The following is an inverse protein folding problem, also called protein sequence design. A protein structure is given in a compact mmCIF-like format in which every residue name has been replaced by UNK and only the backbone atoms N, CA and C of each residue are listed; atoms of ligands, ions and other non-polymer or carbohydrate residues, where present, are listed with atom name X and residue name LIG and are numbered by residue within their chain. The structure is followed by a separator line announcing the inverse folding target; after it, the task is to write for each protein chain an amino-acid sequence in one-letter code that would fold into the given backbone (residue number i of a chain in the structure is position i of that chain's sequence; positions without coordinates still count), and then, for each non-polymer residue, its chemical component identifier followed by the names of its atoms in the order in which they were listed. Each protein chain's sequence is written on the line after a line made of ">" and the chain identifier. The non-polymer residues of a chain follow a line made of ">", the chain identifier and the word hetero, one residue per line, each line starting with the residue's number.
data_IF_041534796511
#
_entry.id   IF_041534796511
#
_cell.length_a   1.000
_cell.length_b   1.000
_cell.length_c   1.000
_cell.angle_alpha   90.00
_cell.angle_beta   90.00
_cell.angle_gamma   90.00
#
_symmetry.space_group_name_H-M   'P 1'
#
loop_
_entity.id
_entity.type
_entity.pdbx_description
1 polymer ?
#
# COMPACT_ATOMS: atom_id res chain seq x y z
N UNK A 1 11.14 13.94 -0.51
CA UNK A 1 11.20 12.90 -0.63
C UNK A 1 10.38 11.79 -1.74
N UNK A 2 10.47 11.00 -2.43
CA UNK A 2 9.33 10.30 -3.27
C UNK A 2 8.36 9.39 -3.04
N UNK A 3 7.33 9.72 -2.73
CA UNK A 3 6.18 9.24 -2.88
C UNK A 3 6.09 7.76 -3.23
N UNK A 4 5.28 7.02 -3.02
CA UNK A 4 4.93 5.79 -2.96
C UNK A 4 4.19 5.48 -4.66
N UNK A 5 5.16 4.62 -5.49
CA UNK A 5 5.24 4.44 -6.62
C UNK A 5 4.05 2.83 -6.90
N UNK A 6 3.35 2.91 -7.58
CA UNK A 6 2.78 1.42 -7.75
C UNK A 6 2.64 1.40 -9.36
N UNK A 7 3.15 0.05 -9.88
CA UNK A 7 3.16 -0.06 -11.40
C UNK A 7 1.83 -0.63 -11.90
N UNK A 8 0.65 0.21 -12.30
CA UNK A 8 -0.42 0.12 -12.90
C UNK A 8 -0.55 -1.49 -13.82
N UNK A 9 0.30 -1.40 -14.66
CA UNK A 9 0.28 -2.48 -15.94
C UNK A 9 0.47 -3.38 -15.47
N UNK A 10 1.43 -3.63 -14.14
CA UNK A 10 1.77 -5.20 -13.08
C UNK A 10 0.43 -5.32 -12.67
N UNK A 11 -0.66 -4.49 -12.40
CA UNK A 11 -1.93 -4.89 -11.89
C UNK A 11 -2.94 -5.49 -12.85
N UNK A 12 -2.79 -4.89 -14.13
CA UNK A 12 -3.28 -5.37 -15.17
C UNK A 12 -2.92 -7.33 -15.61
N UNK A 13 -1.74 -7.08 -15.69
CA UNK A 13 -0.96 -8.43 -15.73
C UNK A 13 -1.85 -9.92 -15.02
N UNK A 14 -1.42 -9.05 -13.50
CA UNK A 14 -2.01 -10.20 -12.86
C UNK A 14 -3.25 -10.49 -12.68
N UNK A 15 -4.00 -9.81 -12.99
CA UNK A 15 -5.50 -10.38 -12.75
C UNK A 15 -5.94 -10.38 -14.55
N UNK A 16 -5.26 -10.17 -15.46
CA UNK A 16 -5.61 -11.27 -16.93
C UNK A 16 -4.92 -12.40 -16.91
N UNK A 17 -3.51 -12.58 -15.45
CA UNK A 17 -3.26 -14.31 -15.27
C UNK A 17 -4.00 -15.28 -14.67
N UNK A 18 -5.88 -14.24 -14.28
CA UNK A 18 -6.54 -14.97 -13.72
C UNK A 18 -7.64 -16.28 -14.51
N UNK A 19 -7.44 -15.30 -15.70
CA UNK A 19 -7.96 -16.03 -16.55
C UNK A 19 -9.41 -16.66 -16.42
N UNK A 20 -10.07 -15.41 -15.86
CA UNK A 20 -11.64 -14.93 -15.57
C UNK A 20 -12.44 -15.14 -17.17
N UNK A 21 -13.22 -15.58 -17.07
CA UNK A 21 -14.29 -15.92 -18.23
C UNK A 21 -15.36 -15.10 -18.69
N UNK A 22 -15.69 -14.77 -19.12
CA UNK A 22 -17.12 -14.09 -19.58
C UNK A 22 -18.19 -14.14 -20.78
N UNK A 23 -19.18 -14.52 -21.16
CA UNK A 23 -19.81 -14.58 -19.99
C UNK A 23 -19.97 -16.10 -18.65
N UNK A 24 -20.04 -16.08 -17.44
CA UNK A 24 -19.41 -17.05 -16.82
C UNK A 24 -20.39 -18.14 -16.72
N UNK A 25 -19.76 -19.50 -17.02
CA UNK A 25 -20.50 -20.62 -16.71
C UNK A 25 -21.22 -20.86 -18.03
N UNK A 26 -20.90 -20.68 -19.44
CA UNK A 26 -21.34 -20.44 -20.50
C UNK A 26 -20.70 -21.43 -21.37
N UNK A 27 -21.39 -22.50 -21.86
CA UNK A 27 -21.42 -23.57 -22.81
C UNK A 27 -21.66 -23.84 -24.06
N UNK A 28 -21.01 -23.92 -25.42
CA UNK A 28 -21.20 -23.68 -26.37
C UNK A 28 -23.06 -24.88 -26.57
N UNK A 29 -24.01 -24.41 -26.95
CA UNK A 29 -25.01 -25.29 -27.51
C UNK A 29 -24.84 -26.71 -28.00
N UNK A 30 -25.33 -27.57 -28.01
CA UNK A 30 -25.18 -28.74 -28.63
C UNK A 30 -26.26 -29.63 -29.02
N UNK A 31 -26.22 -30.50 -30.04
CA UNK A 31 -27.58 -30.65 -31.19
C UNK A 31 -28.65 -29.74 -31.87
N UNK A 32 -29.61 -29.83 -31.61
CA UNK A 32 -30.65 -29.29 -32.15
C UNK A 32 -30.37 -27.33 -32.10
N UNK A 33 -30.46 -27.43 -30.91
CA UNK A 33 -29.81 -26.02 -30.17
C UNK A 33 -28.73 -25.96 -30.48
N UNK A 34 -27.47 -26.65 -30.91
CA UNK A 34 -26.24 -26.17 -31.60
C UNK A 34 -26.73 -25.86 -33.26
N UNK A 35 -27.64 -26.14 -33.54
CA UNK A 35 -27.96 -26.10 -35.39
C UNK A 35 -28.58 -24.11 -35.14
N UNK A 36 -29.65 -24.15 -34.23
CA UNK A 36 -30.03 -22.63 -34.34
C UNK A 36 -28.85 -21.65 -33.65
N UNK A 37 -28.25 -22.21 -33.23
CA UNK A 37 -27.06 -20.86 -32.78
C UNK A 37 -26.48 -20.01 -33.48
N UNK A 38 -25.77 -20.86 -34.73
CA UNK A 38 -25.34 -20.03 -35.61
C UNK A 38 -26.35 -19.27 -36.38
N UNK A 39 -27.54 -19.70 -36.34
CA UNK A 39 -28.89 -19.03 -37.27
C UNK A 39 -28.66 -17.93 -36.68
N UNK A 40 -28.42 -17.58 -35.14
CA UNK A 40 -29.18 -16.52 -34.37
C UNK A 40 -28.26 -15.32 -34.62
N UNK A 41 -27.09 -15.43 -35.54
CA UNK A 41 -26.07 -14.31 -35.81
C UNK A 41 -26.35 -13.86 -37.39
N UNK A 42 -25.92 -12.69 -37.28
CA UNK A 42 -25.23 -12.33 -38.65
C UNK A 42 -24.05 -12.86 -38.70
N UNK A 43 -23.92 -12.36 -40.28
CA UNK A 43 -22.26 -13.46 -40.58
C UNK A 43 -21.41 -12.77 -40.06
N UNK A 44 -21.51 -11.02 -39.75
CA UNK A 44 -19.92 -10.35 -38.78
C UNK A 44 -20.27 -10.28 -37.78
N UNK A 45 -21.12 -11.12 -37.15
CA UNK A 45 -21.34 -11.25 -35.46
C UNK A 45 -20.78 -12.70 -34.82
N UNK A 46 -20.65 -13.79 -35.93
CA UNK A 46 -20.11 -15.31 -35.59
C UNK A 46 -18.98 -14.93 -35.02
N UNK A 47 -18.34 -14.33 -35.41
CA UNK A 47 -16.73 -14.36 -35.27
C UNK A 47 -15.93 -13.13 -35.59
N UNK A 48 -15.44 -12.39 -34.02
CA UNK A 48 -14.97 -11.01 -33.97
C UNK A 48 -13.60 -11.43 -33.65
N UNK A 49 -12.11 -10.71 -33.72
CA UNK A 49 -11.38 -10.87 -33.16
C UNK A 49 -11.31 -10.22 -31.84
N UNK A 50 -10.54 -10.71 -30.96
CA UNK A 50 -10.29 -10.76 -29.45
C UNK A 50 -9.97 -9.45 -29.18
N UNK A 51 -9.85 -8.74 -28.12
CA UNK A 51 -9.62 -7.65 -28.08
C UNK A 51 -8.11 -7.87 -27.02
N UNK A 52 -6.34 -7.53 -26.95
CA UNK A 52 -5.49 -7.91 -26.52
C UNK A 52 -5.65 -7.36 -25.58
N UNK A 53 -5.24 -8.21 -24.20
CA UNK A 53 -4.95 -7.27 -22.81
C UNK A 53 -6.54 -6.97 -21.77
N UNK A 54 -7.68 -7.70 -22.74
CA UNK A 54 -8.76 -7.67 -22.22
C UNK A 54 -8.96 -8.04 -20.62
N UNK A 55 -8.99 -7.55 -19.24
CA UNK A 55 -9.62 -8.56 -17.98
C UNK A 55 -10.07 -9.54 -18.12
N UNK A 56 -11.00 -10.11 -19.04
CA UNK A 56 -11.70 -10.96 -19.43
C UNK A 56 -11.38 -12.08 -20.63
N UNK A 57 -11.42 -12.82 -20.26
CA UNK A 57 -11.53 -13.50 -21.94
C UNK A 57 -12.44 -14.05 -22.40
N UNK A 58 -12.79 -13.73 -23.35
CA UNK A 58 -14.21 -14.29 -24.14
C UNK A 58 -14.56 -15.98 -24.22
N UNK A 59 -15.68 -16.26 -23.71
CA UNK A 59 -15.95 -17.60 -24.03
C UNK A 59 -15.92 -18.00 -25.35
N UNK A 60 -16.36 -17.37 -26.37
CA UNK A 60 -16.64 -17.71 -27.34
C UNK A 60 -16.02 -16.73 -28.22
N UNK A 61 -15.78 -16.42 -29.47
CA UNK A 61 -15.41 -15.11 -29.92
C UNK A 61 -16.56 -14.76 -30.99
N UNK A 62 -17.66 -14.93 -30.74
CA UNK A 62 -19.04 -14.11 -31.09
C UNK A 62 -19.04 -12.68 -30.51
N UNK A 63 -19.40 -11.96 -31.57
CA UNK A 63 -19.53 -10.28 -31.04
C UNK A 63 -19.50 -9.89 -29.88
N UNK A 64 -21.01 -10.59 -29.03
CA UNK A 64 -21.28 -10.25 -28.30
C UNK A 64 -20.66 -10.65 -26.95
N UNK A 65 -19.87 -11.62 -26.50
CA UNK A 65 -19.14 -12.15 -25.77
C UNK A 65 -17.73 -11.52 -25.63
N UNK A 66 -17.20 -10.93 -26.93
CA UNK A 66 -16.32 -10.05 -27.33
C UNK A 66 -16.48 -8.68 -26.74
N UNK A 67 -17.18 -8.19 -27.49
CA UNK A 67 -18.29 -6.68 -26.84
C UNK A 67 -18.12 -6.92 -24.75
N UNK A 68 -19.07 -7.58 -24.57
CA UNK A 68 -19.49 -7.54 -23.59
C UNK A 68 -17.68 -8.09 -22.36
N UNK A 69 -17.07 -8.82 -22.87
CA UNK A 69 -15.29 -8.73 -22.46
C UNK A 69 -14.74 -7.49 -22.21
N UNK A 70 -15.03 -6.70 -22.98
CA UNK A 70 -14.23 -5.67 -23.65
C UNK A 70 -14.92 -4.36 -22.30
N UNK A 71 -16.25 -4.50 -22.43
CA UNK A 71 -16.90 -3.20 -21.68
C UNK A 71 -16.58 -3.37 -20.35
N UNK A 72 -17.10 -4.71 -19.87
CA UNK A 72 -16.95 -5.03 -17.99
C UNK A 72 -15.37 -5.04 -17.92
N UNK A 73 -14.18 -5.77 -18.76
CA UNK A 73 -13.18 -5.38 -18.71
C UNK A 73 -12.64 -3.99 -18.43
N UNK A 74 -12.99 -3.28 -19.42
CA UNK A 74 -12.59 -1.77 -19.05
C UNK A 74 -13.31 -1.59 -17.52
N UNK A 75 -14.30 -1.44 -17.12
CA UNK A 75 -14.70 -1.11 -15.33
C UNK A 75 -13.69 -1.78 -14.64
N UNK A 76 -13.34 -3.28 -15.12
CA UNK A 76 -12.41 -3.33 -14.08
C UNK A 76 -11.07 -2.56 -14.12
N UNK A 77 -10.65 -2.49 -14.92
CA UNK A 77 -9.50 -2.15 -15.33
C UNK A 77 -9.74 -0.43 -14.48
N UNK A 78 -10.63 0.29 -14.93
CA UNK A 78 -10.60 1.88 -14.62
C UNK A 78 -11.40 1.04 -12.56
N UNK A 79 -11.03 0.66 -12.66
CA UNK A 79 -11.99 0.43 -11.27
C UNK A 79 -10.45 0.02 -10.02
N UNK A 80 -9.38 -0.67 -10.79
CA UNK A 80 -7.99 -1.24 -10.13
C UNK A 80 -7.18 0.11 -10.04
N UNK A 81 -7.30 0.62 -11.26
CA UNK A 81 -6.37 1.95 -11.63
C UNK A 81 -6.66 3.20 -10.42
N UNK A 82 -8.32 3.38 -10.14
CA UNK A 82 -8.80 4.30 -9.12
C UNK A 82 -8.12 3.82 -7.91
N UNK A 83 -8.20 2.28 -7.57
CA UNK A 83 -8.08 1.77 -6.11
C UNK A 83 -6.64 2.60 -6.11
N UNK A 84 -5.66 2.34 -6.73
CA UNK A 84 -4.03 2.25 -7.09
C UNK A 84 -3.74 3.95 -6.79
N UNK A 85 -4.52 4.91 -7.07
CA UNK A 85 -4.41 5.97 -6.96
C UNK A 85 -4.98 6.33 -6.40
N UNK A 86 -6.13 5.79 -5.70
CA UNK A 86 -6.33 6.26 -4.23
C UNK A 86 -5.74 5.82 -2.90
N UNK A 87 -4.71 4.69 -3.29
CA UNK A 87 -3.50 4.23 -2.13
C UNK A 87 -2.67 5.27 -2.15
N UNK A 88 -1.89 5.26 -3.54
CA UNK A 88 -0.93 6.54 -3.18
C UNK A 88 -1.11 7.96 -3.08
N UNK A 89 -2.68 8.58 -2.81
CA UNK A 89 -2.91 9.86 -2.21
C UNK A 89 -2.81 9.36 -0.74
N UNK A 90 -3.73 8.28 -0.24
CA UNK A 90 -3.69 8.35 1.18
C UNK A 90 -2.77 7.84 1.20
N UNK A 91 -1.57 7.52 1.33
CA UNK A 91 -0.07 7.27 1.57
C UNK A 91 0.67 8.72 1.91
N UNK A 92 0.17 9.45 0.70
CA UNK A 92 1.00 10.27 0.93
C UNK A 92 0.17 11.36 1.78
N UNK A 93 -1.39 11.46 2.11
CA UNK A 93 -1.56 11.78 2.95
C UNK A 93 -1.30 11.50 4.52
N UNK A 94 -0.43 10.16 4.71
CA UNK A 94 -0.44 9.40 5.40
C UNK A 94 0.89 9.91 5.64
N UNK A 95 1.91 10.41 4.86
CA UNK A 95 3.63 10.69 5.02
C UNK A 95 3.70 12.34 5.53
N UNK A 96 2.54 12.75 4.96
CA UNK A 96 2.44 14.27 5.77
C UNK A 96 2.31 14.03 7.49
N UNK A 97 1.71 13.10 7.89
CA UNK A 97 1.45 12.84 9.34
C UNK A 97 1.93 12.24 10.15
N UNK A 98 2.91 11.10 9.25
CA UNK A 98 4.03 10.26 9.71
C UNK A 98 4.76 11.11 10.76
N UNK A 99 5.25 10.40 11.98
CA UNK A 99 6.11 10.98 12.80
C UNK A 99 6.83 10.07 13.77
N UNK A 100 8.03 10.34 14.27
CA UNK A 100 8.60 8.95 15.20
C UNK A 100 8.26 9.86 16.61
N UNK A 101 7.75 8.63 17.41
CA UNK A 101 7.74 9.31 19.11
C UNK A 101 8.04 8.22 19.72
N UNK A 102 8.60 8.71 21.18
CA UNK A 102 9.06 7.61 21.92
C UNK A 102 10.18 7.14 21.77
N UNK A 103 10.96 8.04 20.99
CA UNK A 103 12.32 7.60 21.05
C UNK A 103 13.27 7.56 22.29
N UNK A 104 14.13 6.82 22.23
CA UNK A 104 14.94 6.77 23.49
C UNK A 104 16.50 7.52 23.24
N UNK A 105 17.47 8.20 23.13
CA UNK A 105 18.60 8.79 22.62
C UNK A 105 19.26 8.73 23.41
N UNK A 106 20.46 7.70 23.19
CA UNK A 106 21.87 7.38 23.33
C UNK A 106 23.17 7.32 23.17
N UNK A 107 23.56 8.59 23.53
CA UNK A 107 24.60 8.95 22.67
C UNK A 107 24.56 8.92 21.21
N UNK A 108 24.42 8.67 20.46
CA UNK A 108 25.29 8.27 19.06
C UNK A 108 23.43 8.10 18.29
N UNK A 109 23.02 7.06 19.25
CA UNK A 109 22.11 5.95 18.59
C UNK A 109 20.27 6.33 19.05
N UNK A 110 19.56 6.35 18.18
CA UNK A 110 18.43 6.33 18.38
C UNK A 110 17.87 5.23 18.53
N UNK A 111 16.99 4.49 20.24
CA UNK A 111 16.45 3.45 20.32
C UNK A 111 14.84 4.00 19.70
N UNK A 112 13.81 2.86 19.45
CA UNK A 112 12.58 3.38 19.31
C UNK A 112 12.35 1.72 19.53
N UNK A 113 10.96 1.79 20.35
CA UNK A 113 10.12 0.18 20.98
C UNK A 113 9.53 -0.24 19.76
N UNK A 114 8.86 -1.25 19.37
CA UNK A 114 7.58 -1.44 18.26
C UNK A 114 6.72 -0.53 18.62
N UNK A 115 6.05 0.31 17.64
CA UNK A 115 5.10 1.52 17.27
C UNK A 115 6.06 2.65 17.53
N UNK A 116 7.34 3.29 17.60
CA UNK A 116 8.04 4.45 17.35
C UNK A 116 7.49 5.18 16.51
N UNK A 117 6.61 4.78 15.14
CA UNK A 117 6.25 4.75 14.02
C UNK A 117 4.72 5.39 14.19
N UNK A 118 4.96 6.67 14.22
CA UNK A 118 3.07 6.79 14.15
C UNK A 118 2.37 7.46 12.83
N UNK A 119 1.10 7.61 12.54
CA UNK A 119 0.41 8.25 11.44
C UNK A 119 -1.06 7.65 11.25
N UNK A 120 -1.77 8.38 10.77
CA UNK A 120 -2.89 8.33 10.35
C UNK A 120 -4.02 6.85 9.68
N UNK A 121 -4.57 5.99 9.89
CA UNK A 121 -5.31 5.38 8.94
C UNK A 121 -5.54 5.54 7.71
N UNK A 122 -5.21 4.42 6.53
CA UNK A 122 -5.50 5.02 5.09
C UNK A 122 -6.69 4.96 4.75
N UNK A 123 -7.77 3.89 5.21
CA UNK A 123 -8.93 3.68 5.02
C UNK A 123 -9.93 4.59 4.60
N UNK A 124 -10.05 5.73 5.66
CA UNK A 124 -11.00 7.23 5.58
C UNK A 124 -10.12 7.93 4.22
N UNK A 125 -8.71 8.00 3.94
CA UNK A 125 -8.55 8.80 3.15
C UNK A 125 -8.56 8.04 1.63
N UNK A 126 -8.45 6.32 1.62
CA UNK A 126 -8.86 5.71 -0.06
C UNK A 126 -10.29 5.68 -0.03
N UNK A 127 -10.74 5.92 0.47
CA UNK A 127 -12.87 5.98 0.23
C UNK A 127 -12.98 7.26 0.01
N UNK A 128 -12.46 8.22 0.54
CA UNK A 128 -12.50 9.64 -0.09
C UNK A 128 -11.79 10.38 -0.73
N UNK A 129 -10.80 9.53 -1.52
CA UNK A 129 -10.11 10.24 -2.66
C UNK A 129 -10.64 10.25 -3.59
N UNK A 130 -10.19 11.34 -4.15
CA UNK A 130 -11.36 12.15 -5.56
C UNK A 130 -11.71 11.04 -6.74
N UNK A 131 -10.42 10.09 -7.02
CA UNK A 131 -10.71 8.74 -7.86
C UNK A 131 -11.85 7.80 -7.42
N UNK A 132 -11.94 7.80 -5.99
CA UNK A 132 -12.92 6.62 -5.64
C UNK A 132 -14.03 7.12 -4.83
N UNK A 133 -14.46 8.41 -4.57
CA UNK A 133 -15.23 8.91 -3.62
C UNK A 133 -16.55 9.13 -4.46
N UNK A 134 -16.57 9.10 -5.72
CA UNK A 134 -18.29 9.24 -6.58
C UNK A 134 -18.80 7.37 -6.57
N UNK A 135 -18.11 6.45 -6.21
CA UNK A 135 -18.37 4.84 -6.24
C UNK A 135 -19.82 4.82 -5.91
N UNK A 136 -20.54 4.46 -6.04
CA UNK A 136 -21.57 4.16 -5.22
C UNK A 136 -22.53 2.28 -5.27
N UNK A 137 -23.50 1.97 -4.51
CA UNK A 137 -23.63 0.70 -4.97
C UNK A 137 -22.79 -0.55 -4.94
N UNK A 138 -22.51 -1.36 -5.64
CA UNK A 138 -22.00 -2.35 -5.29
C UNK A 138 -20.18 -2.04 -5.30
N UNK A 139 -19.95 -1.00 -6.44
CA UNK A 139 -18.61 -0.62 -6.78
C UNK A 139 -17.92 0.11 -5.73
N UNK A 140 -19.07 0.60 -4.66
CA UNK A 140 -18.56 1.35 -3.09
C UNK A 140 -18.05 0.10 -2.17
N UNK A 141 -18.71 -0.90 -2.34
CA UNK A 141 -18.77 -2.04 -1.26
C UNK A 141 -17.27 -2.77 -1.91
N UNK A 142 -17.15 -2.69 -3.02
CA UNK A 142 -16.03 -3.35 -3.57
C UNK A 142 -14.37 -2.23 -2.96
N UNK A 143 -15.15 -0.63 -3.37
CA UNK A 143 -14.16 -0.03 -2.85
C UNK A 143 -13.38 -0.29 -1.07
N UNK A 144 -14.46 -0.14 -0.10
CA UNK A 144 -14.14 -0.12 1.13
C UNK A 144 -13.81 -1.28 1.18
N UNK A 145 -13.98 -3.09 1.03
CA UNK A 145 -13.73 -4.02 1.39
C UNK A 145 -12.01 -3.60 0.80
N UNK A 146 -11.08 -3.38 -0.80
CA UNK A 146 -10.06 -3.06 -0.89
C UNK A 146 -9.40 -1.60 -0.01
N UNK A 147 -10.07 -0.73 0.30
CA UNK A 147 -9.69 0.19 1.65
C UNK A 147 -9.47 -0.11 3.26
N UNK A 148 -10.06 -1.11 3.79
CA UNK A 148 -10.45 -1.59 4.89
C UNK A 148 -9.13 -2.66 4.93
N UNK A 149 -9.07 -3.34 3.90
CA UNK A 149 -8.03 -4.57 3.79
C UNK A 149 -6.55 -4.02 4.15
N UNK A 150 -6.46 -2.82 2.80
CA UNK A 150 -5.20 -2.32 2.81
C UNK A 150 -4.73 -1.64 4.05
N UNK A 151 -5.64 -0.88 4.45
CA UNK A 151 -5.13 -0.24 5.65
C UNK A 151 -4.77 -0.66 6.76
N UNK A 152 -6.01 -1.87 6.72
CA UNK A 152 -5.47 -2.86 8.68
C UNK A 152 -4.23 -3.14 8.27
N UNK A 153 -3.61 -3.71 6.61
CA UNK A 153 -2.50 -4.64 7.07
C UNK A 153 -1.03 -3.58 7.18
N UNK A 154 -1.32 -2.37 6.42
CA UNK A 154 -0.66 -1.55 6.56
C UNK A 154 -0.51 -0.86 8.23
N UNK A 155 -1.34 -0.32 8.84
CA UNK A 155 -1.41 0.16 10.56
C UNK A 155 -0.53 -0.86 11.11
N UNK A 156 -0.80 -2.30 11.08
CA UNK A 156 -0.61 -3.81 11.47
C UNK A 156 0.99 -3.58 11.10
N UNK A 157 1.60 -3.38 10.07
CA UNK A 157 3.17 -2.68 9.55
C UNK A 157 3.43 -1.54 10.42
N UNK A 158 3.33 -0.21 10.47
CA UNK A 158 3.48 0.90 11.40
C UNK A 158 3.39 0.33 12.46
N UNK A 159 2.71 -0.24 12.69
CA UNK A 159 2.78 0.18 14.46
C UNK A 159 3.57 -1.32 15.34
N UNK A 160 4.03 -1.59 14.82
CA UNK A 160 5.48 -2.83 14.74
C UNK A 160 7.11 -2.01 14.22
N UNK A 161 6.61 -1.35 13.59
CA UNK A 161 8.02 -0.53 13.25
C UNK A 161 9.42 0.29 14.69
N UNK A 162 10.24 -0.34 14.50
CA UNK A 162 11.16 -0.27 15.55
C UNK A 162 12.61 1.00 14.70
N UNK A 163 13.12 1.56 16.04
CA UNK A 163 14.63 2.18 15.47
C UNK A 163 15.46 0.88 15.91
N UNK A 164 16.42 0.24 15.56
CA UNK A 164 17.42 -0.98 16.28
C UNK A 164 18.93 -0.09 16.96
N UNK A 165 18.45 1.12 17.17
CA UNK A 165 19.92 1.78 17.84
C UNK A 165 20.36 2.71 16.59
N UNK A 166 20.00 3.14 15.84
CA UNK A 166 20.69 4.14 14.65
C UNK A 166 21.51 5.03 15.01
N UNK A 167 23.11 5.24 14.47
CA UNK A 167 23.56 6.32 14.46
C UNK A 167 22.67 7.80 14.06
N UNK A 168 21.71 8.28 14.54
CA UNK A 168 21.26 9.42 14.00
C UNK A 168 21.91 10.72 14.83
N UNK A 169 22.51 10.80 15.73
CA UNK A 169 22.71 11.79 16.11
C UNK A 169 24.30 11.74 16.61
N UNK A 170 25.40 12.07 15.39
CA UNK A 170 26.74 11.75 16.25
C UNK A 170 27.49 12.90 16.99
N UNK A 171 26.65 14.28 16.74
CA UNK A 171 27.29 15.16 17.65
C UNK A 171 26.95 14.88 19.27
N UNK A 172 26.08 13.86 19.43
CA UNK A 172 25.25 13.78 20.67
C UNK A 172 26.35 12.77 21.56
N UNK A 173 27.50 12.46 20.43
CA UNK A 173 28.85 11.69 21.14
C UNK A 173 29.58 12.42 22.33
N UNK A 174 29.73 13.75 21.95
CA UNK A 174 30.32 14.50 22.88
C UNK A 174 30.05 15.62 23.00
N UNK A 175 28.64 16.21 23.62
CA UNK A 175 27.98 17.94 23.43
C UNK A 175 28.42 18.77 24.89
N UNK A 176 28.97 19.66 24.17
CA UNK A 176 29.45 20.90 25.14
C UNK A 176 28.92 21.60 26.01
N UNK A 177 28.02 20.53 27.10
CA UNK A 177 27.03 21.72 27.69
C UNK A 177 26.24 20.44 28.77
N UNK A 178 25.25 20.93 29.46
CA UNK A 178 24.50 20.31 30.83
C UNK A 178 23.21 19.46 29.95
N UNK A 179 22.69 19.71 28.48
CA UNK A 179 21.64 19.92 27.88
C UNK A 179 22.17 19.77 26.08
N UNK A 180 21.89 18.96 25.73
CA UNK A 180 21.95 18.77 24.08
C UNK A 180 20.69 19.54 23.76
N UNK A 181 20.54 20.57 22.82
CA UNK A 181 19.00 21.46 21.99
C UNK A 181 18.88 19.98 21.23
N UNK A 182 17.08 20.27 20.98
CA UNK A 182 16.79 19.64 19.61
C UNK A 182 17.68 19.71 17.93
N UNK A 183 17.99 18.42 17.89
CA UNK A 183 19.34 18.51 16.62
C UNK A 183 18.47 17.54 15.51
N UNK A 184 18.68 17.68 14.30
CA UNK A 184 18.07 16.63 13.41
C UNK A 184 18.87 15.08 13.46
N UNK A 185 18.25 14.37 13.05
CA UNK A 185 18.94 12.94 12.76
C UNK A 185 19.54 13.47 11.38
N UNK A 186 20.53 12.58 11.00
CA UNK A 186 21.38 12.30 10.11
C UNK A 186 20.42 11.61 9.26
N UNK A 187 20.21 11.99 7.99
CA UNK A 187 19.27 11.41 6.71
C UNK A 187 19.89 9.99 6.55
N UNK A 188 18.23 8.93 7.29
CA UNK A 188 18.40 7.46 7.26
C UNK A 188 17.64 6.76 6.11
N UNK A 189 17.66 5.55 5.62
CA UNK A 189 16.91 5.11 5.05
C UNK A 189 15.49 4.65 5.70
N UNK A 190 14.55 4.56 5.36
CA UNK A 190 13.47 3.77 6.14
C UNK A 190 13.32 2.40 6.42
N UNK A 191 13.74 1.78 5.24
CA UNK A 191 14.20 0.48 5.24
C UNK A 191 15.18 -0.02 6.40
N UNK A 192 15.70 1.00 7.18
CA UNK A 192 17.08 0.96 8.22
C UNK A 192 15.77 0.63 9.59
N UNK A 193 14.99 0.83 9.40
CA UNK A 193 13.59 0.94 10.82
C UNK A 193 12.96 -0.61 10.17
N UNK A 194 13.12 -1.54 11.02
CA UNK A 194 12.30 -2.59 10.42
C UNK A 194 11.08 -2.57 11.28
N UNK A 195 10.35 -3.68 10.78
CA UNK A 195 9.37 -4.19 11.14
C UNK A 195 9.29 -5.63 11.33
N UNK A 196 8.53 -6.32 12.94
CA UNK A 196 8.09 -7.70 12.36
C UNK A 196 7.27 -8.22 11.53
N UNK A 197 6.51 -6.93 11.27
CA UNK A 197 5.29 -7.43 10.25
C UNK A 197 5.29 -6.61 9.24
N UNK A 198 6.29 -7.00 8.21
CA UNK A 198 6.52 -6.91 7.22
C UNK A 198 5.92 -7.24 6.20
N UNK A 199 5.26 -9.00 6.96
CA UNK A 199 4.47 -10.15 6.01
C UNK A 199 3.33 -9.62 5.89
N UNK A 200 2.75 -8.86 6.35
CA UNK A 200 1.66 -8.18 6.31
C UNK A 200 1.68 -7.29 4.99
N UNK A 201 2.15 -7.05 4.39
CA UNK A 201 2.27 -6.28 3.38
C UNK A 201 3.08 -7.03 2.12
N UNK A 202 3.11 -8.49 2.34
CA UNK A 202 3.09 -9.41 1.00
C UNK A 202 1.35 -9.29 0.27
N UNK A 203 1.84 -9.85 -0.89
CA UNK A 203 0.43 -9.57 -1.85
C UNK A 203 -0.62 -10.97 -1.37
N UNK A 204 -0.25 -11.78 -0.61
CA UNK A 204 -1.14 -13.19 -0.39
C UNK A 204 -1.67 -11.96 0.87
N UNK A 205 -0.78 -11.66 1.90
CA UNK A 205 -1.92 -10.70 2.98
C UNK A 205 -2.77 -9.67 2.94
N UNK A 206 -2.26 -8.98 1.88
CA UNK A 206 -3.27 -7.58 1.55
C UNK A 206 -4.42 -8.49 0.86
N UNK A 207 -4.62 -9.71 -0.10
CA UNK A 207 -5.62 -10.03 -1.02
C UNK A 207 -6.41 -10.79 0.01
N UNK A 208 -5.69 -11.19 1.04
CA UNK A 208 -6.52 -12.32 2.39
C UNK A 208 -7.42 -11.16 3.38
N UNK A 209 -6.52 -9.92 3.58
CA UNK A 209 -7.33 -8.52 4.36
C UNK A 209 -8.38 -8.15 3.82
N UNK A 210 -8.57 -8.14 2.16
CA UNK A 210 -9.05 -7.49 1.68
C UNK A 210 -10.45 -8.29 1.25
N UNK A 211 -10.43 -9.55 1.41
CA UNK A 211 -11.25 -10.61 0.91
C UNK A 211 -12.49 -10.94 2.38
N UNK A 212 -11.74 -10.76 3.76
CA UNK A 212 -11.96 -10.88 4.93
C UNK A 212 -13.11 -9.58 4.78
N UNK A 213 -13.00 -8.42 4.68
CA UNK A 213 -13.42 -7.59 4.36
C UNK A 213 -14.04 -7.14 3.78
N UNK A 214 -14.57 -8.11 2.51
CA UNK A 214 -15.67 -7.77 1.28
C UNK A 214 -17.01 -9.14 1.98
N UNK A 215 -18.09 -8.05 1.82
CA UNK A 215 -19.74 -8.37 2.30
C UNK A 215 -20.33 -9.11 1.01
N UNK A 216 -19.90 -9.21 -0.35
CA UNK A 216 -20.84 -9.68 -1.22
C UNK A 216 -20.56 -10.76 -1.60
N UNK A 217 -21.38 -11.66 -1.95
CA UNK A 217 -20.88 -13.33 -2.56
C UNK A 217 -19.97 -12.80 -3.78
N UNK A 218 -19.27 -13.84 -3.88
CA UNK A 218 -18.08 -13.66 -5.31
C UNK A 218 -17.92 -15.13 -6.09
N UNK A 219 -19.04 -15.61 -6.07
CA UNK A 219 -19.19 -17.37 -6.54
C UNK A 219 -18.27 -17.15 -7.71
N UNK A 220 -17.94 -16.54 -8.42
CA UNK A 220 -17.59 -16.06 -9.72
C UNK A 220 -15.54 -16.06 -9.51
N UNK A 221 -15.57 -15.45 -8.18
CA UNK A 221 -14.32 -15.52 -7.61
C UNK A 221 -13.60 -14.30 -8.25
N UNK A 222 -13.98 -12.69 -8.78
CA UNK A 222 -13.40 -12.26 -9.89
C UNK A 222 -13.39 -10.95 -8.87
N UNK A 223 -13.78 -10.65 -7.43
CA UNK A 223 -13.26 -9.84 -6.57
C UNK A 223 -11.83 -10.45 -5.86
N UNK A 224 -11.57 -11.96 -5.88
CA UNK A 224 -10.27 -12.52 -5.47
C UNK A 224 -9.30 -12.30 -6.38
N UNK A 225 -9.95 -11.93 -7.53
CA UNK A 225 -8.81 -11.99 -8.20
C UNK A 225 -8.47 -10.23 -8.84
N UNK A 226 -9.50 -9.49 -8.25
CA UNK A 226 -9.13 -8.05 -8.40
C UNK A 226 -8.32 -8.01 -7.14
N UNK A 227 -8.45 -8.29 -6.17
CA UNK A 227 -7.22 -8.63 -4.64
C UNK A 227 -6.21 -8.51 -4.78
N UNK A 228 -6.03 -9.65 -5.99
CA UNK A 228 -4.38 -10.36 -5.67
C UNK A 228 -3.89 -9.35 -7.39
N UNK A 229 -4.69 -8.68 -8.02
CA UNK A 229 -3.99 -7.83 -8.71
C UNK A 229 -3.59 -6.18 -8.39
N UNK A 230 -4.37 -6.30 -7.09
CA UNK A 230 -4.04 -4.67 -6.43
C UNK A 230 -3.16 -4.58 -5.27
N UNK A 231 -2.98 -5.99 -5.07
CA UNK A 231 -2.49 -6.40 -3.41
C UNK A 231 -0.67 -6.47 -4.32
N UNK A 232 -0.41 -7.19 -5.49
CA UNK A 232 0.86 -6.79 -6.17
C UNK A 232 1.35 -6.23 -6.08
N UNK A 233 0.85 -4.77 -7.08
CA UNK A 233 1.73 -4.00 -7.09
C UNK A 233 1.78 -2.97 -5.90
N UNK A 234 1.12 -3.19 -5.20
CA UNK A 234 1.04 -2.61 -3.57
C UNK A 234 2.06 -3.01 -3.17
N UNK A 235 2.36 -4.00 -2.84
CA UNK A 235 3.42 -4.53 -2.09
C UNK A 235 4.94 -4.29 -2.73
N UNK A 236 5.20 -4.52 -3.87
CA UNK A 236 6.26 -3.92 -4.72
C UNK A 236 6.54 -2.39 -4.46
N UNK A 237 5.64 -1.61 -4.63
CA UNK A 237 5.42 0.01 -4.12
C UNK A 237 5.98 0.11 -3.15
N UNK A 238 5.47 -0.60 -2.06
CA UNK A 238 5.83 -0.50 -0.72
C UNK A 238 7.38 -1.08 -0.45
N UNK A 239 7.85 -2.08 -0.74
CA UNK A 239 8.94 -2.79 -0.71
C UNK A 239 9.78 -1.61 -1.53
N UNK A 240 9.66 -1.44 -2.78
CA UNK A 240 11.05 -0.43 -3.16
C UNK A 240 10.61 1.21 -2.51
N UNK A 241 10.00 1.19 -1.97
CA UNK A 241 9.52 2.59 -0.73
C UNK A 241 9.95 2.79 0.05
N UNK A 242 10.25 1.99 1.12
CA UNK A 242 10.67 1.10 1.83
C UNK A 242 12.74 2.39 1.92
N UNK A 243 13.06 1.49 0.87
CA UNK A 243 14.28 1.96 0.35
C UNK A 243 14.76 3.15 0.19
N UNK A 244 13.71 3.70 -0.74
CA UNK A 244 13.84 5.29 -1.03
C UNK A 244 13.27 6.34 -0.20
N UNK A 245 12.63 5.81 0.80
CA UNK A 245 12.32 7.00 1.55
C UNK A 245 13.09 7.18 2.67
N UNK A 246 13.41 8.20 2.51
CA UNK A 246 14.83 9.28 3.96
C UNK A 246 13.68 9.30 5.01
N UNK A 247 14.39 9.08 6.42
CA UNK A 247 13.72 9.42 7.61
C UNK A 247 14.46 10.67 7.87
N UNK A 248 14.31 12.07 7.80
CA UNK A 248 15.03 13.34 8.42
C UNK A 248 14.20 14.10 9.33
N UNK A 249 14.85 15.00 9.81
CA UNK A 249 13.93 15.97 10.40
C UNK A 249 13.50 15.51 12.17
N UNK A 250 13.88 14.19 12.53
CA UNK A 250 13.69 13.99 13.46
C UNK A 250 14.34 14.33 14.79
N UNK A 251 14.31 15.24 15.74
CA UNK A 251 14.66 16.14 16.63
C UNK A 251 15.13 15.72 17.65
N UNK A 252 16.30 15.26 18.09
CA UNK A 252 16.65 14.82 18.83
C UNK A 252 17.21 15.73 20.01
N UNK A 253 16.71 14.94 21.38
CA UNK A 253 17.46 15.94 22.62
C UNK A 253 17.43 15.48 23.93
N UNK A 254 18.65 15.81 24.86
CA UNK A 254 18.65 15.27 26.28
C UNK A 254 19.46 15.74 27.10
N UNK A 255 19.62 15.44 28.59
CA UNK A 255 20.71 15.79 29.30
C UNK A 255 22.31 14.91 29.10
N UNK A 256 23.44 15.97 29.80
CA UNK A 256 24.53 15.24 29.68
C UNK A 256 24.88 15.19 31.22
N UNK A 257 25.13 13.77 31.61
CA UNK A 257 25.21 13.11 32.82
C UNK A 257 26.58 13.78 33.56
N UNK A 258 27.50 13.58 32.81
CA UNK A 258 28.62 14.05 33.31
C UNK A 258 29.27 15.72 33.56
N UNK A 259 28.06 16.60 33.48
CA UNK A 259 28.12 17.99 33.41
C UNK A 259 28.25 17.90 34.85
N UNK A 260 27.70 17.04 36.02
CA UNK A 260 27.90 17.17 37.26
C UNK A 260 28.86 16.57 38.02
N UNK A 261 29.39 17.25 38.98
CA UNK A 261 30.82 16.65 39.57
C UNK A 261 31.25 15.65 39.71
N UNK A 262 32.40 14.72 39.57
CA UNK A 262 33.02 15.77 38.70
C UNK A 262 32.88 16.07 37.64
N UNK A 263 33.42 17.38 37.59
CA UNK A 263 32.67 18.06 35.84
C UNK A 263 33.76 17.58 34.90
N UNK A 264 33.14 16.92 33.71
CA UNK A 264 33.89 16.78 32.66
C UNK A 264 33.06 18.08 31.25
N UNK A 265 33.58 19.21 31.31
CA UNK A 265 33.00 20.27 29.77
C UNK A 265 32.05 19.64 29.19
N UNK A 266 31.93 18.02 28.56
CA UNK A 266 32.10 17.39 26.98
C UNK A 266 31.41 16.10 27.76
N UNK A 267 30.65 15.41 27.14
CA UNK A 267 29.68 14.17 27.66
C UNK A 267 28.51 13.77 26.65
N UNK A 268 28.36 12.41 26.26
CA UNK A 268 27.74 12.02 25.79
C UNK A 268 26.16 12.39 26.00
N UNK A 269 25.29 12.12 25.64
CA UNK A 269 24.06 12.43 25.71
C UNK A 269 23.21 11.12 26.67
N UNK A 270 22.51 11.17 27.49
CA UNK A 270 22.11 10.04 28.26
C UNK A 270 20.20 9.80 28.39
N UNK A 271 20.01 9.19 27.93
CA UNK A 271 18.20 9.76 28.41
C UNK A 271 17.82 10.20 27.55
N UNK A 272 18.18 10.93 26.72
CA UNK A 272 17.80 11.97 25.53
C UNK A 272 16.32 11.10 24.95
N UNK A 273 15.61 11.86 24.73
CA UNK A 273 14.40 12.01 23.72
C UNK A 273 14.33 12.46 22.14
N UNK A 274 13.10 12.52 21.83
CA UNK A 274 12.35 13.17 20.42
C UNK A 274 11.07 14.10 20.46
N UNK A 275 11.52 14.86 19.41
CA UNK A 275 10.19 15.66 19.51
C UNK A 275 9.17 15.02 18.25
N UNK A 276 7.92 14.66 19.03
CA UNK A 276 6.99 13.67 18.03
C UNK A 276 6.12 14.90 16.86
N UNK A 277 7.09 15.71 15.74
CA UNK A 277 6.49 16.04 15.00
C UNK A 277 6.28 15.85 13.53
N UNK A 278 5.06 15.99 13.04
CA UNK A 278 5.10 15.57 11.99
C UNK A 278 5.88 15.96 10.62
N UNK A 279 6.05 15.19 9.19
CA UNK A 279 7.02 15.83 8.37
C UNK A 279 8.06 14.81 8.58
N UNK A 280 8.47 13.65 9.46
CA UNK A 280 9.47 13.11 9.19
C UNK A 280 9.70 11.77 8.36
N UNK A 281 8.77 11.55 7.17
CA UNK A 281 9.10 11.26 5.70
C UNK A 281 8.77 11.78 4.33
N UNK A 282 8.49 13.56 4.92
CA UNK A 282 8.47 14.44 3.39
C UNK A 282 9.36 15.06 3.68
N UNK A 283 10.31 15.85 4.03
CA UNK A 283 11.54 16.23 4.35
C UNK A 283 12.44 15.90 3.38
#
# INVERSE_FOLDING_TARGET
>A
MPPINVIPILCDLMFVAQKKVLPVGWSQPTGEGGKQYPDAFKKNELAVPPVPLCYFWCASVNKYHVDQCKDVGKQFKDFAHAMLDAFKFSHDMWRLQAKFKDLKVMAVCAIGTPGCLDGPELESNMKNAPQTASFSGNMAKWRDACAAGISKCFKEWQSKVMVPGLPWYPAFAAFPGPMAPPMPNIPMPLITCPSPMMAKMTPKMLQGAMLDAFSLDDPDKQFDAMALSLATPIAIGFLIWLASQQIMLVMGKGPIPTFAPPYVPVGPVVGGDNIPAPGHLIA
#
